data_IF_606082201269
#
_entry.id   IF_606082201269
#
_cell.length_a   1.000
_cell.length_b   1.000
_cell.length_c   1.000
_cell.angle_alpha   90.00
_cell.angle_beta   90.00
_cell.angle_gamma   90.00
#
_symmetry.space_group_name_H-M   'P 1'
#
loop_
_entity.id
_entity.type
_entity.pdbx_description
1 polymer ?
#
# COMPACT_ATOMS: atom_id res chain seq x y z
N UNK A 1 -1.87 25.75 -13.46
CA UNK A 1 -0.77 26.12 -12.96
C UNK A 1 -1.59 27.22 -12.19
N UNK A 2 -1.21 27.08 -10.99
CA UNK A 2 -1.69 28.30 -10.07
C UNK A 2 -0.47 29.34 -9.70
N UNK A 3 -1.25 30.44 -9.95
CA UNK A 3 -0.50 32.02 -10.12
C UNK A 3 0.45 32.03 -8.90
N UNK A 4 1.94 32.56 -8.52
CA UNK A 4 1.96 33.27 -7.56
C UNK A 4 1.77 34.07 -6.73
N UNK A 5 0.84 34.02 -5.93
CA UNK A 5 0.32 34.89 -5.06
C UNK A 5 -0.09 34.63 -3.77
N UNK A 6 -0.24 35.67 -2.89
CA UNK A 6 -0.79 35.29 -1.89
C UNK A 6 -2.00 35.00 -1.34
N UNK A 7 -2.42 33.60 -1.76
CA UNK A 7 -3.75 33.15 -1.76
C UNK A 7 -4.17 32.71 -0.37
N UNK A 8 -5.14 32.90 -0.10
CA UNK A 8 -5.38 31.50 1.15
C UNK A 8 -5.43 30.27 0.91
N UNK A 9 -5.23 29.37 1.69
CA UNK A 9 -4.72 28.23 1.48
C UNK A 9 -6.48 27.61 0.78
N UNK A 10 -7.40 27.93 1.45
CA UNK A 10 -8.97 27.55 1.06
C UNK A 10 -8.57 27.96 -0.82
N UNK A 11 -8.70 28.72 -1.22
CA UNK A 11 -8.74 29.09 -2.70
C UNK A 11 -7.36 28.39 -3.50
N UNK A 12 -6.30 28.11 -3.24
CA UNK A 12 -5.57 27.17 -3.27
C UNK A 12 -6.09 25.83 -4.13
N UNK A 13 -6.69 25.53 -2.62
CA UNK A 13 -7.57 24.12 -2.58
C UNK A 13 -8.14 24.04 -4.32
N UNK A 14 -9.53 25.18 -3.93
CA UNK A 14 -10.68 25.22 -4.93
C UNK A 14 -9.35 25.34 -6.74
N UNK A 15 -8.74 26.12 -6.77
CA UNK A 15 -7.78 26.13 -8.02
C UNK A 15 -7.48 24.42 -7.84
N UNK A 16 -6.80 23.87 -7.40
CA UNK A 16 -6.06 22.59 -7.80
C UNK A 16 -6.85 21.74 -7.96
N UNK A 17 -8.29 21.55 -7.43
CA UNK A 17 -9.36 20.77 -7.63
C UNK A 17 -9.91 21.00 -8.53
N UNK A 18 -10.45 22.51 -9.32
CA UNK A 18 -10.78 22.79 -10.50
C UNK A 18 -9.26 22.46 -11.85
N UNK A 19 -8.77 22.58 -11.59
CA UNK A 19 -7.38 22.12 -12.20
C UNK A 19 -7.57 20.26 -12.85
N UNK A 20 -7.54 19.90 -11.76
CA UNK A 20 -7.78 18.10 -11.69
C UNK A 20 -8.51 18.00 -12.95
N UNK A 21 -10.38 18.79 -12.25
CA UNK A 21 -11.58 18.40 -12.87
C UNK A 21 -11.46 18.14 -13.74
N UNK A 22 -11.34 19.59 -14.43
CA UNK A 22 -10.96 19.89 -16.26
C UNK A 22 -10.10 19.49 -16.89
N UNK A 23 -9.28 18.81 -16.18
CA UNK A 23 -8.09 17.40 -16.69
C UNK A 23 -9.07 15.97 -16.61
N UNK A 24 -10.25 15.99 -16.22
CA UNK A 24 -11.12 14.31 -15.92
C UNK A 24 -10.20 13.64 -14.50
N UNK A 25 -9.48 14.21 -13.93
CA UNK A 25 -8.79 13.03 -12.91
C UNK A 25 -9.95 12.84 -12.37
N UNK A 26 -10.14 11.58 -12.01
CA UNK A 26 -11.09 11.55 -10.79
C UNK A 26 -10.82 11.56 -9.29
N UNK A 27 -11.74 11.65 -8.42
CA UNK A 27 -11.90 12.22 -7.46
C UNK A 27 -10.88 13.74 -7.11
N UNK A 28 -11.63 14.48 -8.13
CA UNK A 28 -10.69 16.02 -7.70
C UNK A 28 -10.36 16.55 -6.62
N UNK A 29 -11.33 16.28 -5.89
CA UNK A 29 -11.72 17.24 -4.39
C UNK A 29 -10.80 16.19 -3.33
N UNK A 30 -10.62 15.06 -3.71
CA UNK A 30 -10.00 14.14 -2.83
C UNK A 30 -8.86 14.54 -3.14
N UNK A 31 -7.92 14.42 -4.23
CA UNK A 31 -6.64 14.87 -4.66
C UNK A 31 -5.99 15.66 -4.40
N UNK A 32 -6.89 16.58 -4.74
CA UNK A 32 -6.62 18.12 -4.29
C UNK A 32 -6.28 18.19 -2.91
N UNK A 33 -7.02 17.41 -1.75
CA UNK A 33 -6.84 17.39 -0.19
C UNK A 33 -5.40 16.71 -0.26
N UNK A 34 -5.15 15.82 -0.93
CA UNK A 34 -4.07 15.51 -0.22
C UNK A 34 -2.90 16.05 -0.95
N UNK A 35 -2.81 16.58 -1.94
CA UNK A 35 -1.63 17.41 -2.67
C UNK A 35 -1.82 18.57 -1.59
N UNK A 36 -2.47 19.28 -0.81
CA UNK A 36 -2.70 20.90 -0.37
C UNK A 36 -2.27 19.88 1.41
N UNK A 37 -2.62 18.54 1.78
CA UNK A 37 -1.80 18.20 2.96
C UNK A 37 -0.79 17.99 3.12
N UNK A 38 -0.11 17.44 1.76
CA UNK A 38 1.43 16.99 1.46
C UNK A 38 2.42 17.86 1.82
N UNK A 39 2.11 19.01 0.95
CA UNK A 39 2.72 20.58 0.93
C UNK A 39 2.71 21.06 1.94
N UNK A 40 1.47 20.99 2.56
CA UNK A 40 1.38 22.16 3.96
C UNK A 40 1.63 21.51 5.31
N UNK A 41 2.07 20.03 5.22
CA UNK A 41 2.31 19.21 6.44
C UNK A 41 0.86 19.49 7.70
N UNK A 42 0.72 17.77 7.99
CA UNK A 42 -0.20 17.65 8.35
C UNK A 42 -1.09 18.73 9.76
N UNK A 43 -1.94 18.76 9.84
CA UNK A 43 -2.24 19.92 11.05
C UNK A 43 -2.27 21.16 11.31
N UNK A 44 -1.95 21.87 9.70
CA UNK A 44 -1.99 22.71 9.44
C UNK A 44 -2.99 23.67 9.07
N UNK A 45 -3.61 24.92 9.55
CA UNK A 45 -4.96 25.09 9.10
C UNK A 45 -4.92 25.42 8.02
N UNK A 46 -6.23 25.54 7.12
CA UNK A 46 -6.68 25.62 5.38
C UNK A 46 -6.45 27.88 5.36
N UNK A 47 -6.57 27.87 6.66
CA UNK A 47 -6.69 29.71 7.33
C UNK A 47 -5.70 30.44 6.24
N UNK A 48 -4.35 29.62 6.86
CA UNK A 48 -2.78 30.05 6.30
C UNK A 48 -2.80 30.17 5.10
N UNK A 49 -1.66 31.80 4.60
CA UNK A 49 -1.19 31.89 3.15
C UNK A 49 -0.15 30.81 2.69
N UNK A 50 -0.31 30.40 2.22
CA UNK A 50 0.79 29.29 1.20
C UNK A 50 1.89 29.96 0.99
N UNK A 51 3.89 29.43 1.36
CA UNK A 51 4.54 30.53 0.63
C UNK A 51 4.66 30.21 -0.87
N UNK A 52 5.52 30.65 -1.57
CA UNK A 52 5.31 30.61 -2.80
C UNK A 52 5.76 29.25 -3.32
N UNK A 53 7.32 29.12 -2.61
CA UNK A 53 8.02 28.16 -2.47
C UNK A 53 6.94 26.52 -2.45
N UNK A 54 5.98 26.18 -1.52
CA UNK A 54 4.61 25.66 -1.59
C UNK A 54 4.17 25.43 -2.75
N UNK A 55 3.44 26.65 -3.15
CA UNK A 55 2.44 26.67 -4.31
C UNK A 55 3.88 26.63 -5.72
N UNK A 56 5.17 26.01 -5.54
CA UNK A 56 5.96 25.57 -6.56
C UNK A 56 5.82 24.33 -6.55
N UNK A 57 5.67 23.70 -5.18
CA UNK A 57 5.62 22.74 -5.20
C UNK A 57 4.62 21.60 -5.67
N UNK A 58 3.26 22.68 -5.20
CA UNK A 58 1.62 21.89 -5.93
C UNK A 58 2.04 22.16 -7.22
N UNK A 59 2.42 23.09 -7.98
CA UNK A 59 2.85 22.97 -9.37
C UNK A 59 3.26 22.06 -10.13
N UNK A 60 4.24 21.61 -9.33
CA UNK A 60 5.26 20.30 -9.54
C UNK A 60 4.45 19.10 -9.45
N UNK A 61 3.41 19.40 -8.68
CA UNK A 61 3.36 17.52 -8.49
C UNK A 61 1.64 18.11 -9.83
N UNK A 62 1.03 18.83 -9.32
CA UNK A 62 0.04 18.83 -10.73
C UNK A 62 0.70 18.68 -12.14
N UNK A 63 1.74 19.01 -12.54
CA UNK A 63 2.46 19.05 -13.68
C UNK A 63 2.58 17.52 -13.85
N UNK A 64 3.05 16.69 -13.15
CA UNK A 64 3.47 15.52 -13.11
C UNK A 64 1.89 14.62 -13.25
N UNK A 65 0.82 15.03 -12.38
CA UNK A 65 -0.32 14.23 -12.28
C UNK A 65 -1.00 14.46 -13.93
N UNK A 66 -0.99 15.40 -14.07
CA UNK A 66 -1.49 16.15 -15.67
C UNK A 66 -0.52 15.33 -16.61
N UNK A 67 0.37 14.00 -16.57
CA UNK A 67 0.96 13.70 -17.51
C UNK A 67 0.56 12.47 -17.22
N UNK A 68 -0.51 12.22 -16.29
CA UNK A 68 -0.98 11.04 -15.72
C UNK A 68 0.00 10.00 -14.80
N UNK A 69 1.05 10.36 -14.47
CA UNK A 69 1.83 10.01 -13.29
C UNK A 69 1.00 9.87 -11.97
N UNK A 70 0.61 8.45 -11.21
CA UNK A 70 0.16 8.39 -9.76
C UNK A 70 -0.16 9.35 -8.61
N UNK A 71 -0.86 9.74 -8.54
CA UNK A 71 -0.67 10.82 -7.26
C UNK A 71 0.51 10.31 -6.06
N UNK A 72 0.28 9.21 -6.02
CA UNK A 72 1.04 8.29 -4.91
C UNK A 72 2.51 8.18 -5.46
N UNK A 73 2.25 8.05 -6.69
CA UNK A 73 4.07 7.77 -6.78
C UNK A 73 5.03 8.95 -7.17
N UNK A 74 4.27 10.21 -7.26
CA UNK A 74 5.02 11.51 -7.29
C UNK A 74 4.92 12.07 -6.18
N UNK A 75 3.88 11.71 -4.93
CA UNK A 75 4.44 11.93 -3.37
C UNK A 75 4.91 11.34 -2.48
N UNK A 76 4.97 9.36 -3.13
CA UNK A 76 5.75 8.78 -2.66
C UNK A 76 4.66 8.22 -0.91
N UNK A 77 3.49 8.48 -1.33
CA UNK A 77 2.74 7.91 -0.38
C UNK A 77 1.11 7.56 -0.53
N UNK A 78 0.61 6.70 0.52
CA UNK A 78 -0.39 6.24 -0.16
C UNK A 78 -1.25 5.87 1.36
N UNK A 79 -2.21 6.71 1.52
CA UNK A 79 -3.37 6.21 2.59
C UNK A 79 -3.85 4.73 2.60
N UNK A 80 -3.89 3.93 3.32
CA UNK A 80 -4.64 2.41 3.70
C UNK A 80 -4.98 2.45 5.27
N UNK A 81 -5.83 2.26 5.46
CA UNK A 81 -6.07 1.47 6.58
C UNK A 81 -6.83 3.20 7.74
N UNK A 82 -5.60 2.65 8.63
CA UNK A 82 -5.62 4.06 9.36
C UNK A 82 -4.66 4.69 9.48
N UNK A 83 -3.69 4.58 8.65
CA UNK A 83 -1.81 4.87 8.30
C UNK A 83 -2.06 5.34 7.04
N UNK A 84 -0.14 5.90 6.52
CA UNK A 84 0.20 6.41 5.32
C UNK A 84 1.56 5.60 5.32
N UNK A 85 1.56 5.19 4.34
CA UNK A 85 2.48 4.17 3.53
C UNK A 85 3.21 5.20 2.68
N UNK A 86 4.56 5.01 2.45
CA UNK A 86 5.31 5.14 1.63
C UNK A 86 5.49 4.34 0.76
N UNK A 87 5.30 4.63 -0.52
CA UNK A 87 4.80 3.52 -1.70
C UNK A 87 6.27 4.50 -3.02
N UNK A 88 6.81 3.46 -4.22
CA UNK A 88 7.83 3.96 -5.14
C UNK A 88 7.01 2.89 -6.14
N UNK A 89 7.86 3.10 -7.55
CA UNK A 89 7.78 2.23 -8.66
C UNK A 89 8.25 0.75 -8.03
N UNK A 90 8.45 0.34 -6.90
CA UNK A 90 9.22 -1.08 -6.84
C UNK A 90 7.95 -1.90 -5.90
N UNK A 91 6.38 -0.93 -5.88
CA UNK A 91 5.93 -1.93 -4.87
C UNK A 91 4.51 -1.30 -5.45
N UNK A 92 3.37 -2.53 -5.77
CA UNK A 92 2.29 -1.99 -5.54
C UNK A 92 1.61 -0.94 -4.61
N UNK A 93 0.84 0.13 -5.27
CA UNK A 93 0.08 0.85 -3.93
C UNK A 93 -0.58 0.17 -3.47
N UNK A 94 -1.49 0.35 -2.17
CA UNK A 94 -2.51 0.50 -1.40
C UNK A 94 -3.37 0.40 -1.69
N UNK A 95 -4.23 -1.27 -2.29
CA UNK A 95 -5.50 -0.46 -2.98
C UNK A 95 -6.57 -0.51 -1.56
N UNK A 96 -7.78 0.26 -1.65
CA UNK A 96 -9.30 0.42 -0.40
C UNK A 96 -9.55 -1.22 -1.01
N UNK A 97 -10.13 -1.64 -1.68
CA UNK A 97 -10.54 -3.07 -1.70
C UNK A 97 -9.33 -4.18 -0.80
N UNK A 98 -8.35 -3.98 -0.76
CA UNK A 98 -7.67 -4.87 0.15
C UNK A 98 -7.52 -4.88 1.89
N UNK A 99 -8.76 -3.44 1.76
CA UNK A 99 -8.76 -3.42 3.39
C UNK A 99 -10.16 -4.37 4.23
N UNK A 100 -10.47 -5.15 3.31
CA UNK A 100 -11.70 -5.96 3.92
C UNK A 100 -10.53 -7.10 4.36
N UNK A 101 -9.24 -7.42 3.67
CA UNK A 101 -8.43 -8.62 4.23
C UNK A 101 -8.35 -8.18 5.73
N UNK A 102 -7.67 -6.81 6.06
CA UNK A 102 -7.49 -6.40 7.14
C UNK A 102 -8.82 -7.05 8.27
N UNK A 103 -9.49 -5.89 7.42
CA UNK A 103 -11.01 -6.10 8.37
C UNK A 103 -11.57 -7.54 8.85
N UNK A 104 -11.77 -8.65 7.91
CA UNK A 104 -11.87 -10.10 7.87
C UNK A 104 -10.57 -10.68 9.32
N UNK A 105 -9.62 -10.32 9.49
CA UNK A 105 -8.98 -11.01 10.33
C UNK A 105 -9.34 -10.44 11.85
N UNK A 106 -9.27 -8.95 11.95
CA UNK A 106 -9.86 -8.12 12.87
C UNK A 106 -10.91 -8.58 13.35
N UNK A 107 -11.90 -9.27 12.44
CA UNK A 107 -13.60 -9.78 13.62
C UNK A 107 -13.21 -11.24 13.62
N UNK A 108 -12.16 -11.71 12.88
CA UNK A 108 -12.19 -13.23 13.48
C UNK A 108 -11.10 -13.28 14.54
N UNK A 109 -10.05 -12.11 14.67
CA UNK A 109 -9.13 -12.54 16.44
C UNK A 109 -9.75 -11.26 17.13
N UNK A 110 -10.68 -10.61 16.66
CA UNK A 110 -10.82 -9.59 17.72
C UNK A 110 -10.68 -9.62 19.39
N UNK A 111 -11.68 -11.12 19.39
CA UNK A 111 -11.42 -11.73 20.83
C UNK A 111 -10.39 -12.31 21.71
N UNK A 112 -9.37 -11.93 20.53
CA UNK A 112 -7.72 -12.59 20.47
C UNK A 112 -6.58 -11.34 21.00
N UNK A 113 -7.18 -10.29 21.64
CA UNK A 113 -6.21 -9.07 21.85
C UNK A 113 -4.85 -9.29 22.22
N UNK A 114 -5.51 -10.14 23.75
CA UNK A 114 -4.87 -10.79 24.70
C UNK A 114 -3.19 -11.54 23.99
N UNK A 115 -3.99 -12.14 23.07
CA UNK A 115 -3.10 -13.54 22.92
C UNK A 115 -1.76 -13.19 21.97
N UNK A 116 -0.78 -13.60 22.25
CA UNK A 116 0.37 -13.51 21.36
C UNK A 116 -0.27 -14.62 20.01
N UNK A 117 -0.06 -13.36 19.14
CA UNK A 117 -0.27 -14.18 17.27
C UNK A 117 0.87 -13.92 16.67
N UNK A 118 0.75 -15.01 15.95
CA UNK A 118 2.40 -14.76 14.87
C UNK A 118 1.48 -15.01 13.75
N UNK A 119 2.11 -14.32 12.94
CA UNK A 119 1.33 -14.30 11.56
C UNK A 119 2.29 -13.79 10.42
N UNK A 120 1.95 -14.40 8.93
CA UNK A 120 2.60 -14.33 7.50
C UNK A 120 1.95 -13.35 6.80
N UNK A 121 2.80 -12.31 6.41
CA UNK A 121 1.93 -11.12 5.10
C UNK A 121 3.28 -11.47 4.02
N UNK A 122 1.98 -12.38 3.41
CA UNK A 122 2.62 -13.22 1.68
C UNK A 122 2.49 -12.13 0.69
N UNK A 123 3.51 -11.69 -0.02
CA UNK A 123 3.74 -11.24 -0.93
C UNK A 123 3.51 -9.58 -0.39
N UNK A 124 4.09 -9.41 0.69
CA UNK A 124 3.69 -8.17 1.20
C UNK A 124 4.05 -6.95 0.50
N UNK A 125 4.91 -6.69 -0.14
CA UNK A 125 4.89 -5.50 -0.88
C UNK A 125 5.27 -4.16 -0.18
N UNK A 126 3.96 -3.06 -0.11
CA UNK A 126 4.64 -2.14 0.94
C UNK A 126 4.54 -2.70 2.26
N UNK A 127 4.24 -3.44 2.99
CA UNK A 127 3.82 -4.32 4.15
C UNK A 127 2.12 -3.89 4.60
N UNK A 128 1.26 -3.00 3.98
CA UNK A 128 -0.21 -2.36 4.55
C UNK A 128 -0.74 -2.81 5.15
N UNK A 129 -0.68 -4.22 4.84
CA UNK A 129 -1.43 -5.51 5.57
C UNK A 129 -1.31 -5.79 6.60
N UNK A 130 0.01 -6.19 6.93
CA UNK A 130 0.33 -6.46 7.88
C UNK A 130 0.70 -5.79 9.07
N UNK A 131 1.47 -4.59 8.48
CA UNK A 131 1.32 -3.49 9.60
C UNK A 131 0.53 -3.10 9.86
N UNK A 132 -0.78 -2.82 9.26
CA UNK A 132 -2.19 -2.26 9.79
C UNK A 132 -2.67 -3.31 10.45
N UNK A 133 -2.45 -4.78 10.80
CA UNK A 133 -2.63 -6.37 11.26
C UNK A 133 -2.02 -5.78 12.78
N UNK A 134 -0.63 -5.29 12.94
CA UNK A 134 0.39 -5.47 14.16
C UNK A 134 -0.13 -4.07 14.88
N UNK A 135 -0.43 -2.85 13.81
CA UNK A 135 -1.05 -1.88 14.69
C UNK A 135 -2.71 -2.08 15.83
N UNK A 136 -3.31 -2.82 15.10
CA UNK A 136 -4.65 -3.08 15.55
C UNK A 136 -4.45 -4.67 16.51
N UNK A 137 -3.75 -5.42 16.52
CA UNK A 137 -3.18 -6.37 17.30
C UNK A 137 -1.89 -6.36 18.16
N UNK A 138 -1.50 -5.57 19.31
CA UNK A 138 -0.34 -5.06 19.84
C UNK A 138 0.14 -6.16 20.47
N UNK A 139 -0.38 -7.64 20.57
CA UNK A 139 0.83 -8.60 20.84
C UNK A 139 1.02 -9.60 19.75
N UNK A 140 0.58 -9.02 18.97
CA UNK A 140 1.07 -9.61 17.01
C UNK A 140 2.57 -10.00 17.52
N UNK A 141 3.25 -10.97 15.90
CA UNK A 141 4.18 -10.55 15.52
C UNK A 141 4.12 -10.85 14.04
N UNK A 142 4.55 -10.45 12.94
CA UNK A 142 4.54 -10.83 11.64
C UNK A 142 5.76 -11.01 11.06
N UNK A 143 5.85 -11.89 10.15
CA UNK A 143 6.47 -12.10 9.13
C UNK A 143 6.41 -11.94 7.63
N UNK A 144 7.05 -10.57 7.06
CA UNK A 144 6.87 -10.34 6.01
C UNK A 144 7.51 -11.10 5.06
N UNK A 145 7.01 -11.54 4.30
CA UNK A 145 7.60 -12.44 2.59
C UNK A 145 7.53 -11.94 1.58
N UNK A 146 8.35 -11.35 1.05
CA UNK A 146 8.40 -10.55 -0.70
C UNK A 146 9.74 -11.52 -1.72
N UNK A 147 9.41 -11.45 -2.58
CA UNK A 147 10.52 -11.84 -4.23
C UNK A 147 11.46 -10.81 -4.08
N UNK A 148 10.64 -9.43 -4.14
CA UNK A 148 11.46 -8.54 -4.29
C UNK A 148 12.05 -8.00 -3.41
N UNK A 149 13.39 -7.53 -3.08
CA UNK A 149 14.43 -7.24 -2.11
C UNK A 149 14.07 -5.37 -2.05
N UNK A 150 14.33 -4.49 -3.32
CA UNK A 150 13.28 -3.45 -3.20
C UNK A 150 12.07 -3.31 -2.78
N UNK A 151 11.42 -4.41 -2.95
CA UNK A 151 9.86 -4.17 -2.51
C UNK A 151 9.91 -4.06 -0.63
N UNK A 152 10.67 -5.06 -0.20
CA UNK A 152 11.39 -5.16 1.01
C UNK A 152 11.65 -4.30 1.78
N UNK A 153 12.70 -3.72 1.13
CA UNK A 153 13.34 -1.97 2.00
C UNK A 153 12.32 -1.05 1.99
N UNK A 154 11.51 -1.07 1.12
CA UNK A 154 10.26 -0.34 1.34
C UNK A 154 9.19 -0.99 2.84
N UNK A 155 8.65 -2.31 2.76
CA UNK A 155 8.26 -2.43 3.76
C UNK A 155 8.67 -2.10 5.36
N UNK A 156 10.37 -2.09 5.02
CA UNK A 156 11.07 -1.90 6.66
C UNK A 156 11.37 -0.80 6.65
N UNK A 157 11.28 0.17 5.77
CA UNK A 157 11.07 1.48 5.96
C UNK A 157 9.35 2.28 6.35
N UNK A 158 8.47 1.21 6.06
CA UNK A 158 7.30 1.97 6.75
C UNK A 158 6.95 1.20 7.98
N UNK A 159 7.61 -0.20 8.46
CA UNK A 159 7.61 -0.64 9.56
C UNK A 159 8.28 0.26 10.64
N UNK A 160 9.42 0.98 9.79
CA UNK A 160 10.25 1.96 11.18
C UNK A 160 9.48 3.31 11.28
N UNK A 161 8.97 3.93 10.45
CA UNK A 161 8.19 4.77 10.25
C UNK A 161 6.89 4.41 11.19
N UNK A 162 6.26 3.18 11.51
CA UNK A 162 5.25 3.14 12.34
C UNK A 162 5.61 2.61 13.61
N UNK A 163 6.93 2.67 13.63
CA UNK A 163 7.28 1.90 15.07
C UNK A 163 6.90 0.37 15.16
N UNK A 164 7.01 -0.10 13.94
CA UNK A 164 6.63 -1.44 14.25
C UNK A 164 8.18 -2.97 14.33
N UNK A 165 9.03 -2.03 13.67
CA UNK A 165 10.18 -3.27 13.31
C UNK A 165 10.22 -3.89 14.13
N UNK A 166 10.18 -3.86 15.96
CA UNK A 166 10.50 -4.74 17.30
C UNK A 166 9.30 -5.91 16.38
N UNK A 167 8.60 -5.75 16.45
CA UNK A 167 7.43 -6.61 16.32
C UNK A 167 7.28 -7.66 14.47
N UNK A 168 8.10 -7.05 13.75
CA UNK A 168 8.48 -7.41 12.38
C UNK A 168 9.30 -8.45 11.90
N UNK A 169 9.22 -9.11 11.22
CA UNK A 169 10.38 -9.94 10.45
C UNK A 169 10.31 -10.31 9.00
N UNK A 170 11.65 -9.97 8.75
CA UNK A 170 11.44 -9.48 6.99
C UNK A 170 12.36 -10.93 6.56
N UNK A 171 11.57 -11.77 5.41
CA UNK A 171 12.26 -12.68 4.76
C UNK A 171 12.28 -11.93 3.45
N UNK A 172 13.39 -12.41 2.15
CA UNK A 172 12.90 -12.69 1.26
C UNK A 172 13.07 -14.32 0.32
N UNK A 173 11.98 -14.49 0.02
CA UNK A 173 11.49 -15.79 -0.84
C UNK A 173 10.48 -15.61 -1.87
N UNK A 174 10.33 -16.87 -2.69
CA UNK A 174 9.62 -17.24 -3.58
C UNK A 174 8.65 -18.09 -2.92
N UNK A 175 7.34 -16.38 -2.06
CA UNK A 175 6.63 -17.94 -1.45
C UNK A 175 6.99 -18.16 -0.11
N UNK A 176 6.53 -19.78 0.16
CA UNK A 176 6.90 -20.21 1.34
C UNK A 176 7.87 -21.15 1.23
N UNK A 177 9.15 -20.94 0.13
CA UNK A 177 10.20 -22.01 -0.14
C UNK A 177 11.03 -21.56 0.59
N UNK A 178 11.29 -20.71 1.33
CA UNK A 178 12.40 -20.47 2.24
C UNK A 178 12.51 -21.34 3.57
N UNK A 179 13.50 -22.21 3.50
CA UNK A 179 13.75 -22.88 4.41
C UNK A 179 13.71 -22.72 6.61
N UNK A 180 14.34 -20.99 6.45
CA UNK A 180 14.32 -20.80 7.53
C UNK A 180 12.74 -20.13 7.95
N UNK A 181 11.64 -20.60 7.31
CA UNK A 181 10.43 -20.45 7.38
C UNK A 181 10.05 -21.24 8.29
N UNK A 182 9.30 -20.90 9.32
CA UNK A 182 8.43 -22.37 10.57
C UNK A 182 7.14 -21.44 9.83
N UNK A 183 6.52 -22.36 9.06
CA UNK A 183 4.55 -21.97 9.48
C UNK A 183 3.82 -22.84 10.26
N UNK A 184 4.69 -23.45 11.01
CA UNK A 184 4.04 -23.89 11.98
C UNK A 184 3.56 -23.14 13.31
N UNK A 185 4.20 -22.58 13.53
CA UNK A 185 4.61 -21.65 14.38
C UNK A 185 3.79 -19.89 14.47
N UNK A 186 2.80 -19.80 12.88
CA UNK A 186 2.18 -19.00 12.67
C UNK A 186 0.38 -19.41 12.83
N UNK A 187 -0.75 -18.90 13.55
CA UNK A 187 -1.77 -18.36 13.58
C UNK A 187 -2.39 -18.97 12.02
N UNK A 188 -2.15 -17.52 11.44
CA UNK A 188 -2.48 -17.53 9.61
C UNK A 188 -1.77 -16.95 8.69
N UNK A 189 -1.54 -17.06 7.26
CA UNK A 189 -1.28 -16.56 6.53
C UNK A 189 -2.13 -15.24 5.78
N UNK A 190 -1.76 -14.35 5.56
CA UNK A 190 -2.32 -13.32 4.59
C UNK A 190 -1.79 -13.06 3.57
N UNK A 191 -2.42 -12.76 2.01
CA UNK A 191 -1.72 -12.40 1.01
C UNK A 191 -2.48 -11.76 -0.04
N UNK A 192 -2.05 -10.75 -0.57
CA UNK A 192 -2.57 -10.53 -1.77
C UNK A 192 -1.50 -10.48 -2.80
N UNK A 193 -1.53 -11.88 -3.39
CA UNK A 193 -0.84 -12.23 -4.07
C UNK A 193 -1.18 -11.74 -5.96
N UNK A 194 -0.41 -11.28 -6.76
CA UNK A 194 -0.35 -11.24 -8.49
C UNK A 194 -1.57 -11.94 -9.01
N UNK A 195 -2.60 -11.50 -9.63
CA UNK A 195 -3.81 -12.19 -10.15
C UNK A 195 -4.48 -11.87 -11.35
N UNK A 196 -3.74 -10.65 -11.61
CA UNK A 196 -4.17 -10.35 -13.21
C UNK A 196 -3.41 -11.19 -14.37
N UNK A 197 -4.51 -11.68 -15.10
CA UNK A 197 -4.40 -12.22 -16.44
C UNK A 197 -2.69 -11.58 -17.13
N UNK A 198 -2.26 -12.55 -17.74
CA UNK A 198 -0.67 -11.93 -18.90
C UNK A 198 -1.87 -10.81 -19.89
N UNK A 199 -2.58 -11.66 -20.31
CA UNK A 199 -3.22 -10.85 -21.57
C UNK A 199 -3.90 -9.75 -21.16
N UNK A 200 -4.46 -9.57 -20.09
CA UNK A 200 -4.88 -8.05 -19.70
C UNK A 200 -4.44 -7.18 -18.95
N UNK A 201 -3.06 -7.81 -18.36
CA UNK A 201 -1.91 -5.99 -18.21
C UNK A 201 -2.43 -4.96 -19.02
N UNK A 202 -2.10 -5.42 -20.31
CA UNK A 202 -2.01 -4.54 -21.50
C UNK A 202 -3.44 -3.58 -21.47
N UNK A 203 -4.31 -3.88 -20.96
CA UNK A 203 -5.86 -3.53 -21.12
C UNK A 203 -6.00 -2.17 -19.68
N UNK A 204 -4.43 -2.33 -18.78
CA UNK A 204 -5.04 -1.90 -17.48
C UNK A 204 -4.44 -0.17 -17.99
N UNK A 205 -5.07 -0.01 -16.56
CA UNK A 205 -5.29 1.67 -16.78
C UNK A 205 -4.27 2.46 -16.64
N UNK A 206 -3.74 3.53 -17.44
CA UNK A 206 -2.21 3.76 -17.59
C UNK A 206 -1.42 3.77 -16.00
N UNK A 207 -2.48 4.84 -14.89
CA UNK A 207 -2.23 4.83 -13.48
C UNK A 207 -1.33 3.17 -13.01
N UNK A 208 -2.24 2.41 -13.18
CA UNK A 208 -2.30 0.88 -12.66
C UNK A 208 -0.53 0.34 -13.22
N UNK A 209 -0.14 0.95 -14.45
CA UNK A 209 1.05 0.21 -15.20
C UNK A 209 2.25 1.21 -14.96
N UNK A 210 1.67 1.56 -14.04
CA UNK A 210 3.34 2.49 -12.83
C UNK A 210 3.23 1.53 -11.89
N UNK A 211 2.60 0.32 -11.57
CA UNK A 211 3.30 -0.79 -10.15
C UNK A 211 4.35 -1.53 -11.42
N UNK A 212 4.79 -2.33 -10.38
CA UNK A 212 5.55 -3.01 -10.95
C UNK A 212 5.07 -4.53 -11.76
N UNK A 213 5.31 -4.52 -12.60
CA UNK A 213 5.09 -5.89 -13.46
C UNK A 213 4.22 -7.15 -12.38
N UNK A 214 5.60 -7.74 -12.06
CA UNK A 214 5.87 -8.61 -11.00
C UNK A 214 4.63 -8.79 -9.92
N UNK A 215 4.03 -7.58 -9.33
CA UNK A 215 2.93 -7.32 -8.35
C UNK A 215 1.53 -7.62 -9.29
N UNK A 216 1.60 -7.22 -10.29
CA UNK A 216 0.05 -7.45 -11.09
C UNK A 216 0.14 -9.19 -12.26
N UNK A 217 1.35 -9.65 -12.44
CA UNK A 217 0.99 -10.43 -13.36
C UNK A 217 0.95 -12.06 -12.76
N UNK A 218 -0.42 -12.37 -12.35
CA UNK A 218 -0.55 -14.07 -11.90
C UNK A 218 -0.36 -14.98 -12.96
N UNK A 219 0.02 -14.53 -14.15
CA UNK A 219 0.26 -15.85 -15.15
C UNK A 219 -0.98 -15.67 -16.43
N UNK A 220 -1.39 -17.03 -17.06
CA UNK A 220 -2.02 -17.29 -18.61
C UNK A 220 -3.27 -17.28 -17.75
N UNK A 221 -3.66 -17.56 -17.12
CA UNK A 221 -5.32 -17.16 -15.81
C UNK A 221 -5.34 -16.71 -15.12
N UNK A 222 -4.60 -15.86 -14.07
CA UNK A 222 -4.09 -15.48 -12.84
C UNK A 222 -3.96 -15.99 -11.46
N UNK A 223 -3.72 -17.46 -11.81
CA UNK A 223 -3.97 -18.25 -10.93
C UNK A 223 -2.73 -18.89 -10.58
N UNK A 224 -1.46 -18.52 -10.79
CA UNK A 224 -0.13 -19.08 -11.04
C UNK A 224 0.24 -19.47 -9.49
N UNK A 225 -0.20 -17.89 -9.00
CA UNK A 225 0.40 -17.73 -7.07
C UNK A 225 -0.77 -18.44 -6.38
N UNK A 226 -1.60 -18.24 -6.38
CA UNK A 226 -2.92 -19.45 -5.70
C UNK A 226 -2.82 -20.60 -5.78
N UNK A 227 -2.25 -21.47 -6.72
CA UNK A 227 -2.19 -22.95 -7.05
C UNK A 227 -0.29 -22.89 -6.40
N UNK A 228 0.35 -21.96 -7.10
CA UNK A 228 1.99 -22.49 -5.96
C UNK A 228 1.73 -22.48 -4.65
N UNK A 229 1.15 -21.45 -3.51
CA UNK A 229 0.58 -21.23 -2.36
C UNK A 229 -0.16 -22.43 -1.61
N UNK A 230 -1.28 -23.10 -2.85
CA UNK A 230 -1.96 -24.25 -2.15
C UNK A 230 -0.94 -25.51 -2.31
N UNK A 231 -0.54 -25.64 -3.38
CA UNK A 231 0.76 -26.54 -3.58
C UNK A 231 1.94 -26.29 -2.00
N UNK A 232 2.60 -25.79 -1.99
CA UNK A 232 3.37 -25.64 -1.02
C UNK A 232 3.28 -25.73 0.21
N UNK A 233 1.69 -24.96 0.87
CA UNK A 233 1.11 -25.38 1.98
C UNK A 233 0.55 -26.91 2.03
N UNK A 234 -0.02 -27.80 0.95
CA UNK A 234 0.03 -29.53 1.23
C UNK A 234 1.16 -29.91 0.93
N UNK A 235 1.99 -29.54 1.06
CA UNK A 235 3.40 -30.10 1.36
C UNK A 235 3.91 -30.29 2.58
N UNK A 236 3.25 -29.38 3.79
CA UNK A 236 3.48 -28.92 5.23
C UNK A 236 2.67 -29.61 5.90
N UNK A 237 3.10 -29.54 7.26
CA UNK A 237 1.77 -29.79 8.04
C UNK A 237 0.76 -28.47 8.62
N UNK A 238 0.77 -27.52 8.48
CA UNK A 238 0.29 -26.32 8.32
C UNK A 238 -1.31 -26.12 8.70
N UNK A 239 -1.54 -26.10 9.82
CA UNK A 239 -3.01 -25.79 10.35
C UNK A 239 -3.26 -24.96 10.49
N UNK A 240 -2.82 -23.85 10.12
CA UNK A 240 -3.39 -21.88 10.65
C UNK A 240 -4.42 -21.92 9.72
N UNK A 241 -5.01 -20.67 9.47
CA UNK A 241 -6.19 -19.74 8.55
C UNK A 241 -5.20 -18.99 7.29
N UNK A 242 -5.71 -18.96 6.18
CA UNK A 242 -5.45 -18.66 5.26
C UNK A 242 -6.47 -17.56 4.71
N UNK A 243 -6.11 -16.49 4.49
CA UNK A 243 -6.60 -15.04 4.02
C UNK A 243 -6.04 -14.71 2.71
N UNK A 244 -6.78 -14.78 1.98
CA UNK A 244 -6.37 -14.44 0.33
C UNK A 244 -7.30 -13.64 -0.54
N UNK A 245 -6.45 -12.50 -1.11
CA UNK A 245 -7.48 -11.53 -1.99
C UNK A 245 -7.48 -11.95 -3.49
N UNK A 246 -8.72 -12.17 -3.68
CA UNK A 246 -9.15 -12.40 -5.08
C UNK A 246 -9.58 -11.95 -6.50
#
# INVERSE_FOLDING_TARGET
MIAKSKLPTTKIFENTRDILKKNNINQPEVEAKIIIDFVNGENNPLSKILSNTKIQQINTILKKRLKGEPLSKIIKQKGFWNDVFYTNENTLDPRADTEILVEAILEDYNFTKNKNINFIDLCSGTGCIGLSILKELPNSHCTFIDISEEAMKINQLNADLLKLTTRSNFLISDLLTNPNLNMNDNDFIVSNPPYIKSSDIKKLSFETLHDPLLSLDGGMDGGDYYRSIFKQLSETSYKGHLYLEI
#
